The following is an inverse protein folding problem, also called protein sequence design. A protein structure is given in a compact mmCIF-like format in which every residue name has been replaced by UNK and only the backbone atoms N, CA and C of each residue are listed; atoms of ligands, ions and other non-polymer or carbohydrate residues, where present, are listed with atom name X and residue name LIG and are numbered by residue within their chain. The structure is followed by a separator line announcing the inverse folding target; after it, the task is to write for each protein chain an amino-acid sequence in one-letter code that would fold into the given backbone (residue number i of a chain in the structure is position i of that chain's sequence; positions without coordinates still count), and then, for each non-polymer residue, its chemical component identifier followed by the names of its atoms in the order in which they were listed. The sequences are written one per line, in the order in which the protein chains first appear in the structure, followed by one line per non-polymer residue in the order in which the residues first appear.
data_IF_790520541078
#
_entry.id   IF_790520541078
#
_cell.length_a   1.000
_cell.length_b   1.000
_cell.length_c   1.000
_cell.angle_alpha   90.00
_cell.angle_beta   90.00
_cell.angle_gamma   90.00
#
_symmetry.space_group_name_H-M   'P 1'
#
loop_
_entity.id
_entity.type
_entity.pdbx_description
1 polymer ?
#
# COMPACT_ATOMS: atom_id res chain seq x y z
N UNK A 1 -27.57 22.10 -24.72
CA UNK A 1 -26.88 21.47 -24.93
C UNK A 1 -25.60 22.10 -24.64
N UNK A 2 -24.51 21.12 -23.84
CA UNK A 2 -23.33 21.80 -23.18
C UNK A 2 -23.00 21.18 -21.88
N UNK A 3 -22.99 19.53 -21.70
CA UNK A 3 -22.93 18.62 -20.83
C UNK A 3 -21.68 17.63 -20.93
N UNK A 4 -20.99 17.93 -21.86
CA UNK A 4 -20.40 16.71 -22.33
C UNK A 4 -18.77 16.83 -23.28
N UNK A 5 -18.14 17.93 -22.37
CA UNK A 5 -16.99 18.23 -23.42
C UNK A 5 -15.24 18.32 -23.14
N UNK A 6 -15.24 18.94 -21.86
CA UNK A 6 -14.10 19.50 -21.08
C UNK A 6 -13.83 18.73 -19.57
N UNK A 7 -13.49 17.61 -19.62
CA UNK A 7 -12.59 17.19 -18.79
C UNK A 7 -11.62 15.36 -18.92
N UNK A 8 -12.50 14.74 -19.44
CA UNK A 8 -12.04 13.54 -19.85
C UNK A 8 -10.54 12.95 -21.21
N UNK A 9 -9.74 14.43 -21.08
CA UNK A 9 -8.96 13.91 -22.32
C UNK A 9 -7.31 14.65 -22.13
N UNK A 10 -6.89 14.73 -20.73
CA UNK A 10 -6.11 14.51 -20.34
C UNK A 10 -5.35 13.62 -18.99
N UNK A 11 -4.46 12.56 -20.55
CA UNK A 11 -4.24 11.46 -19.72
C UNK A 11 -3.07 12.01 -19.05
N UNK A 12 -3.24 12.00 -17.73
CA UNK A 12 -1.81 12.58 -16.92
C UNK A 12 -0.85 11.91 -17.00
N UNK A 13 0.10 12.32 -17.86
CA UNK A 13 1.62 10.88 -18.22
C UNK A 13 2.26 11.32 -17.40
N UNK A 14 1.93 12.07 -15.87
CA UNK A 14 2.58 12.46 -14.89
C UNK A 14 3.76 11.39 -14.70
N UNK A 15 5.30 11.67 -14.70
CA UNK A 15 5.92 10.50 -14.36
C UNK A 15 6.07 10.53 -12.77
N UNK A 16 6.45 9.41 -12.16
CA UNK A 16 6.52 9.32 -10.77
C UNK A 16 7.79 10.70 -10.53
N UNK A 17 7.39 11.27 -9.84
CA UNK A 17 8.30 12.21 -8.75
C UNK A 17 9.45 11.43 -8.27
N UNK A 18 10.79 12.26 -8.59
CA UNK A 18 11.68 10.63 -8.27
C UNK A 18 12.42 9.99 -9.16
N UNK A 19 11.69 9.78 -10.55
CA UNK A 19 12.10 8.68 -11.42
C UNK A 19 12.61 7.31 -10.78
N UNK A 20 13.61 6.94 -11.76
CA UNK A 20 14.21 5.73 -11.39
C UNK A 20 15.38 5.60 -10.29
N UNK A 21 15.74 6.12 -10.16
CA UNK A 21 17.09 6.40 -8.59
C UNK A 21 15.97 6.71 -7.30
N UNK A 22 14.61 7.12 -7.42
CA UNK A 22 13.89 7.21 -5.66
C UNK A 22 12.98 5.47 -5.94
N UNK A 23 13.19 4.81 -6.99
CA UNK A 23 12.41 3.69 -7.18
C UNK A 23 13.32 2.63 -6.87
N UNK A 24 14.59 2.33 -7.30
CA UNK A 24 16.00 1.49 -6.87
C UNK A 24 16.13 1.90 -5.19
N UNK A 25 15.94 3.07 -4.98
CA UNK A 25 16.09 3.59 -3.03
C UNK A 25 15.04 3.11 -2.44
N UNK A 26 14.15 3.35 -2.99
CA UNK A 26 12.43 2.84 -2.21
C UNK A 26 12.67 0.84 -1.93
N UNK A 27 13.32 0.65 -3.04
CA UNK A 27 13.14 -0.71 -3.28
C UNK A 27 14.25 -1.23 -2.42
N UNK A 28 15.37 -0.84 -2.05
CA UNK A 28 16.46 -1.26 -1.67
C UNK A 28 16.20 -0.89 -0.01
N UNK A 29 15.88 0.33 0.11
CA UNK A 29 15.22 0.55 1.78
C UNK A 29 14.31 -0.62 2.28
N UNK A 30 12.98 -0.68 1.26
CA UNK A 30 11.59 -1.59 1.56
C UNK A 30 12.68 -2.96 2.05
N UNK A 31 13.25 -3.42 1.41
CA UNK A 31 13.72 -4.82 1.32
C UNK A 31 14.99 -5.09 2.30
N UNK A 32 15.69 -4.09 2.75
CA UNK A 32 15.98 -4.06 4.08
C UNK A 32 15.53 -3.65 5.28
N UNK A 33 14.59 -3.63 4.59
CA UNK A 33 13.57 -3.16 6.31
C UNK A 33 12.60 -4.91 6.58
N UNK A 34 12.39 -4.97 5.33
CA UNK A 34 11.43 -6.29 5.22
C UNK A 34 12.14 -7.70 6.18
N UNK A 35 14.04 -7.45 6.06
CA UNK A 35 14.46 -8.74 5.97
C UNK A 35 14.83 -8.40 7.80
N UNK A 36 15.46 -7.45 7.80
CA UNK A 36 15.34 -6.95 9.22
C UNK A 36 14.25 -7.07 9.87
N UNK A 37 12.89 -6.91 10.01
CA UNK A 37 11.70 -6.62 10.67
C UNK A 37 10.76 -8.01 10.44
N UNK A 38 11.14 -8.97 8.96
CA UNK A 38 10.72 -9.84 8.88
C UNK A 38 10.55 -11.13 10.21
N UNK A 39 11.32 -11.46 10.98
CA UNK A 39 10.88 -12.41 12.24
C UNK A 39 9.98 -11.70 13.06
N UNK A 40 9.82 -10.61 13.39
CA UNK A 40 8.94 -9.78 13.94
C UNK A 40 7.27 -9.68 12.79
N UNK A 41 7.37 -9.65 12.23
CA UNK A 41 6.42 -9.38 10.81
C UNK A 41 5.81 -11.11 11.20
N UNK A 42 6.12 -11.44 11.04
CA UNK A 42 5.68 -13.19 11.36
C UNK A 42 5.25 -13.56 12.25
N UNK A 43 5.79 -13.40 13.47
CA UNK A 43 5.66 -13.56 14.77
C UNK A 43 4.35 -12.55 15.30
N UNK A 44 3.79 -11.47 15.27
CA UNK A 44 2.63 -10.82 14.99
C UNK A 44 1.49 -11.44 14.70
N UNK A 45 1.45 -12.09 13.25
CA UNK A 45 0.32 -12.69 12.98
C UNK A 45 -0.08 -14.08 13.78
N UNK A 46 0.89 -14.55 14.40
CA UNK A 46 0.88 -15.38 15.20
C UNK A 46 0.03 -15.46 16.79
N UNK A 47 0.58 -14.15 17.05
CA UNK A 47 -0.13 -13.32 18.35
C UNK A 47 -1.59 -13.22 18.33
N UNK A 48 -1.83 -12.55 16.89
CA UNK A 48 -3.43 -12.41 16.28
C UNK A 48 -4.02 -13.44 16.49
N UNK A 49 -3.64 -14.31 15.63
CA UNK A 49 -4.45 -15.50 15.80
C UNK A 49 -4.90 -16.34 16.62
N UNK A 50 -3.58 -16.21 17.91
CA UNK A 50 -4.04 -16.95 18.73
C UNK A 50 -4.42 -16.14 20.23
N UNK A 51 -4.77 -15.03 19.91
CA UNK A 51 -5.68 -14.11 20.97
C UNK A 51 -6.92 -13.32 20.38
N UNK A 52 -7.47 -13.33 19.28
CA UNK A 52 -7.91 -12.33 18.64
C UNK A 52 -9.24 -13.72 17.51
N UNK A 53 -8.60 -14.83 17.13
CA UNK A 53 -9.13 -15.86 16.07
C UNK A 53 -10.02 -15.27 15.26
N UNK A 54 -9.67 -13.75 14.61
CA UNK A 54 -9.64 -13.72 13.49
C UNK A 54 -8.64 -13.22 12.53
N UNK A 55 -9.15 -12.82 11.25
CA UNK A 55 -8.63 -12.52 10.10
C UNK A 55 -7.30 -11.23 10.81
N UNK A 56 -5.90 -11.88 10.08
CA UNK A 56 -4.12 -11.04 10.96
C UNK A 56 -4.50 -10.03 10.47
N UNK A 57 -4.60 -9.67 8.90
CA UNK A 57 -4.54 -8.51 7.72
C UNK A 57 -6.07 -7.82 7.92
N UNK A 58 -5.60 -6.05 7.65
CA UNK A 58 -6.93 -5.80 7.59
C UNK A 58 -6.53 -4.98 6.08
N UNK A 59 -7.25 -4.93 4.89
CA UNK A 59 -7.18 -4.11 3.74
C UNK A 59 -7.88 -3.27 3.70
N UNK A 60 -7.35 -2.00 2.94
CA UNK A 60 -7.88 -0.55 3.01
C UNK A 60 -7.49 -0.05 1.78
N UNK A 61 -8.66 -0.02 0.64
CA UNK A 61 -8.10 0.30 -0.33
C UNK A 61 -8.00 2.19 -0.02
N UNK A 62 -6.92 2.26 -1.21
CA UNK A 62 -6.51 3.86 -1.58
C UNK A 62 -6.43 3.99 -2.73
N UNK A 63 -6.47 5.25 -3.16
CA UNK A 63 -6.00 5.87 -4.36
C UNK A 63 -4.59 6.46 -4.22
N UNK A 64 -3.93 5.90 -4.83
CA UNK A 64 -2.59 6.00 -5.21
C UNK A 64 -2.57 6.82 -6.34
N UNK A 65 -1.14 6.33 -7.36
CA UNK A 65 -0.20 7.38 -8.61
C UNK A 65 -1.13 7.10 -9.63
N UNK A 66 -1.77 8.20 -9.90
CA UNK A 66 -2.59 8.66 -11.54
C UNK A 66 -3.64 8.38 -11.47
N UNK A 67 -4.51 8.23 -10.13
CA UNK A 67 -5.39 7.21 -9.87
C UNK A 67 -5.85 5.83 -9.81
N UNK A 68 -4.41 5.37 -10.00
CA UNK A 68 -4.71 3.76 -9.16
C UNK A 68 -4.91 3.42 -8.12
N UNK A 69 -5.81 2.85 -7.57
CA UNK A 69 -6.52 2.50 -6.64
C UNK A 69 -5.34 1.36 -6.25
N UNK A 70 -5.14 0.84 -4.87
CA UNK A 70 -4.21 -0.57 -4.32
C UNK A 70 -4.61 -0.23 -2.74
N UNK A 71 -4.15 -1.93 -2.68
CA UNK A 71 -4.75 -2.00 -1.47
C UNK A 71 -3.56 -1.94 -0.22
N UNK A 72 -3.87 -1.09 0.82
CA UNK A 72 -3.05 -0.63 1.95
C UNK A 72 -3.35 -2.03 2.66
N UNK A 73 -2.04 -3.31 2.81
CA UNK A 73 -2.17 -4.10 4.21
C UNK A 73 -1.75 -3.55 5.64
N UNK A 74 -2.79 -3.88 6.42
CA UNK A 74 -2.20 -3.79 7.95
C UNK A 74 -2.03 -4.56 8.74
N UNK A 75 -1.30 -4.80 9.67
CA UNK A 75 -1.66 -5.71 10.88
C UNK A 75 -3.33 -5.66 11.58
N UNK A 76 -4.51 -5.78 11.96
CA UNK A 76 -4.91 -5.99 12.91
C UNK A 76 -4.81 -5.47 14.29
N UNK A 77 -4.69 -4.33 14.32
CA UNK A 77 -4.80 -3.66 16.14
C UNK A 77 -5.88 -3.53 16.84
N UNK A 78 -7.43 -3.42 16.41
CA UNK A 78 -8.49 -4.11 17.27
C UNK A 78 -8.89 -5.57 17.00
N UNK A 79 -9.40 -5.67 18.40
CA UNK A 79 -10.40 -7.17 18.66
C UNK A 79 -11.51 -6.35 18.41
N UNK A 80 -12.39 -7.24 17.61
CA UNK A 80 -13.87 -6.90 18.00
C UNK A 80 -14.03 -6.29 19.84
#
# INVERSE_FOLDING_TARGET
MQTASIEDARGDRRQPLGGWAKRLLDLMVASTALILAGPILVLIPLLIKATTGGPVLFVHRRIGFNGKAFDCYKFRTMGP
#
